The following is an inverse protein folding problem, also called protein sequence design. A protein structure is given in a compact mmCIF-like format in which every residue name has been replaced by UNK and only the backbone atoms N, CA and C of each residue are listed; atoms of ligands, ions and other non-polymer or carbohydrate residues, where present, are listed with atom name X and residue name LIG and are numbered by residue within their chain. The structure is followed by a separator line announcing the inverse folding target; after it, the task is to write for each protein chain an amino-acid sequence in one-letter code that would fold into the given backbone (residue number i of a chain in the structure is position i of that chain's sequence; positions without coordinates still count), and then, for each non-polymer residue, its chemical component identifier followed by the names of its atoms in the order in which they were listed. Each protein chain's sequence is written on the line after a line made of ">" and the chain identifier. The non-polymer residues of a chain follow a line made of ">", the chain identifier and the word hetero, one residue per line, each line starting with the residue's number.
data_IF_750838198679
#
_entry.id   IF_750838198679
#
_cell.length_a   1.000
_cell.length_b   1.000
_cell.length_c   1.000
_cell.angle_alpha   90.00
_cell.angle_beta   90.00
_cell.angle_gamma   90.00
#
_symmetry.space_group_name_H-M   'P 1'
#
loop_
_entity.id
_entity.type
_entity.pdbx_description
1 polymer ?
#
# COMPACT_ATOMS: atom_id res chain seq x y z
N UNK A 1 -5.77 -9.89 -10.30
CA UNK A 1 -5.17 -8.83 -9.91
C UNK A 1 -3.70 -8.95 -8.83
N UNK A 2 -2.56 -8.28 -9.11
CA UNK A 2 -1.64 -8.65 -8.37
C UNK A 2 -1.26 -7.09 -7.81
N UNK A 3 -0.78 -6.85 -6.70
CA UNK A 3 -0.31 -5.03 -6.19
C UNK A 3 1.20 -6.04 -5.80
N UNK A 4 2.03 -4.90 -5.51
CA UNK A 4 3.32 -4.77 -4.63
C UNK A 4 3.19 -3.59 -4.17
N UNK A 5 3.44 -3.37 -2.71
CA UNK A 5 3.94 -2.43 -2.06
C UNK A 5 5.51 -2.85 -1.90
N UNK A 6 6.04 -1.27 -1.79
CA UNK A 6 7.43 -1.19 -1.87
C UNK A 6 7.82 -0.34 -0.70
N UNK A 7 8.58 -0.27 0.54
CA UNK A 7 9.01 0.38 1.46
C UNK A 7 10.50 0.49 1.78
N UNK A 8 10.76 1.73 1.15
CA UNK A 8 12.22 2.19 0.88
C UNK A 8 12.31 3.41 2.44
N UNK A 9 13.44 2.74 3.13
CA UNK A 9 14.38 3.88 3.73
C UNK A 9 15.56 4.65 3.33
N UNK A 10 15.46 5.94 3.05
CA UNK A 10 16.50 6.41 2.34
C UNK A 10 17.18 7.27 3.47
N UNK A 11 18.70 7.68 3.06
CA UNK A 11 19.44 8.39 3.93
C UNK A 11 19.00 10.27 4.12
N UNK A 12 19.17 10.15 5.24
CA UNK A 12 19.09 11.50 5.92
C UNK A 12 19.78 12.78 4.30
N UNK A 13 18.93 13.89 4.22
CA UNK A 13 19.27 14.56 3.13
C UNK A 13 19.03 14.08 1.27
N UNK A 14 18.79 12.79 1.59
CA UNK A 14 18.80 11.96 0.04
C UNK A 14 16.88 12.54 -0.54
N UNK A 15 16.35 13.20 0.20
CA UNK A 15 14.64 12.59 -0.67
C UNK A 15 14.74 13.39 -2.11
N UNK A 16 15.61 14.85 -2.53
CA UNK A 16 15.76 15.03 -3.43
C UNK A 16 16.14 14.30 -4.65
N UNK A 17 17.44 13.88 -4.02
CA UNK A 17 17.93 12.54 -4.98
C UNK A 17 17.16 11.70 -5.50
N UNK A 18 16.36 11.46 -4.47
CA UNK A 18 15.29 10.35 -4.71
C UNK A 18 14.31 10.59 -5.67
N UNK A 19 13.64 11.93 -5.23
CA UNK A 19 12.22 12.30 -6.20
C UNK A 19 13.05 12.43 -7.34
N UNK A 20 13.86 12.74 -7.67
CA UNK A 20 15.36 13.08 -9.04
C UNK A 20 14.84 12.06 -9.91
N UNK A 21 15.34 11.04 -9.27
CA UNK A 21 15.90 9.74 -9.96
C UNK A 21 13.99 8.79 -10.35
N UNK A 22 13.46 9.01 -9.41
CA UNK A 22 11.95 8.41 -9.97
C UNK A 22 11.28 9.11 -10.89
N UNK A 23 11.65 10.19 -11.05
CA UNK A 23 10.95 11.50 -12.03
C UNK A 23 11.27 11.03 -13.59
N UNK A 24 12.96 11.20 -13.62
CA UNK A 24 13.91 10.61 -14.55
C UNK A 24 14.01 9.59 -15.42
N UNK A 25 14.05 8.28 -14.06
CA UNK A 25 14.36 7.23 -14.43
C UNK A 25 13.31 6.24 -13.97
N UNK A 26 13.03 5.58 -12.59
CA UNK A 26 12.45 4.79 -12.45
C UNK A 26 10.37 5.19 -13.32
N UNK A 27 10.09 5.82 -12.73
CA UNK A 27 8.49 5.84 -13.63
C UNK A 27 8.61 6.00 -14.89
N UNK A 28 9.63 6.61 -16.01
CA UNK A 28 9.75 6.42 -17.39
C UNK A 28 9.89 4.88 -17.50
N UNK A 29 11.35 4.06 -16.92
CA UNK A 29 11.03 2.24 -16.89
C UNK A 29 10.05 1.64 -17.03
N UNK A 30 8.34 2.36 -16.09
CA UNK A 30 7.26 1.43 -15.65
C UNK A 30 6.62 1.75 -17.67
N UNK A 31 6.90 2.68 -18.19
CA UNK A 31 5.92 3.01 -19.50
C UNK A 31 5.47 1.67 -20.13
N UNK A 32 6.73 0.94 -20.63
CA UNK A 32 6.29 -0.44 -21.41
C UNK A 32 5.30 -1.01 -20.65
N UNK A 33 4.72 -0.69 -19.43
CA UNK A 33 3.89 -1.64 -18.58
C UNK A 33 2.44 -1.03 -18.62
N UNK A 34 2.43 0.31 -19.53
CA UNK A 34 1.18 1.87 -19.62
C UNK A 34 0.42 0.98 -20.32
N UNK A 35 -0.77 1.26 -19.20
CA UNK A 35 -2.45 0.32 -19.37
C UNK A 35 -2.63 -1.09 -18.90
N UNK A 36 -1.56 -1.98 -18.19
CA UNK A 36 -1.92 -3.02 -17.51
C UNK A 36 -1.05 -2.61 -15.95
N UNK A 37 -0.58 -1.25 -15.56
CA UNK A 37 0.20 -1.09 -14.47
C UNK A 37 -0.37 0.23 -13.97
N UNK A 38 -0.55 0.37 -12.67
CA UNK A 38 -0.99 1.90 -12.20
C UNK A 38 -0.48 1.78 -10.50
N UNK A 39 0.74 2.94 -10.61
CA UNK A 39 1.30 2.84 -9.20
C UNK A 39 1.05 4.40 -8.95
N UNK A 40 1.51 4.17 -7.51
CA UNK A 40 1.58 5.51 -6.57
C UNK A 40 2.67 5.40 -5.30
N UNK A 41 3.54 6.46 -5.43
CA UNK A 41 4.45 7.24 -4.31
C UNK A 41 3.77 7.52 -3.64
N UNK A 42 4.54 7.33 -2.36
CA UNK A 42 4.31 8.51 -0.83
C UNK A 42 5.80 8.53 -0.46
N UNK A 43 6.49 9.74 -0.03
CA UNK A 43 7.64 10.13 0.23
C UNK A 43 6.95 11.00 2.33
N UNK A 44 7.04 10.75 2.59
CA UNK A 44 7.50 10.86 3.98
C UNK A 44 8.64 11.62 4.63
N UNK A 45 9.08 12.61 4.42
CA UNK A 45 10.22 13.49 4.53
C UNK A 45 10.69 13.60 6.32
N UNK A 46 10.24 13.06 7.10
CA UNK A 46 9.89 13.15 8.47
C UNK A 46 10.63 11.65 9.10
N UNK A 47 10.37 10.55 8.38
CA UNK A 47 10.42 9.51 8.88
C UNK A 47 11.75 9.07 7.76
N UNK A 48 12.53 9.67 6.75
CA UNK A 48 13.01 8.98 5.34
C UNK A 48 12.38 7.72 5.22
N UNK A 49 10.99 7.88 4.52
CA UNK A 49 10.50 6.66 4.02
C UNK A 49 9.79 7.30 2.76
N UNK A 50 9.69 6.05 1.55
CA UNK A 50 9.30 6.41 0.61
C UNK A 50 8.25 4.76 0.56
N UNK A 51 7.11 4.75 -0.06
CA UNK A 51 6.13 3.79 -0.07
C UNK A 51 5.31 3.54 -1.43
N UNK A 52 6.07 2.87 -2.08
CA UNK A 52 5.40 2.68 -3.48
C UNK A 52 4.32 1.76 -2.79
N UNK A 53 3.15 2.03 -3.93
CA UNK A 53 1.84 0.64 -4.22
C UNK A 53 1.72 0.93 -5.49
N UNK A 54 1.92 -0.69 -6.22
CA UNK A 54 1.83 -0.80 -7.85
C UNK A 54 0.55 -1.79 -7.93
N UNK A 55 -0.09 -1.80 -8.83
CA UNK A 55 -1.64 -2.72 -9.05
C UNK A 55 -1.30 -3.04 -10.53
N UNK A 56 -1.16 -4.72 -10.81
CA UNK A 56 -0.93 -4.69 -12.17
C UNK A 56 -1.77 -5.74 -12.22
N UNK A 57 -2.35 -6.00 -13.64
CA UNK A 57 -3.92 -6.82 -14.29
C UNK A 57 -3.83 -8.01 -13.79
N UNK A 58 -2.51 -8.59 -14.20
CA UNK A 58 -1.84 -10.12 -13.99
C UNK A 58 -0.33 -10.46 -13.17
N UNK A 59 0.49 -11.36 -13.28
CA UNK A 59 1.27 -12.68 -13.23
C UNK A 59 2.56 -11.58 -13.74
N UNK A 60 2.32 -12.10 -15.08
CA UNK A 60 3.17 -11.66 -15.78
C UNK A 60 3.33 -10.36 -16.00
N UNK A 61 2.45 -9.07 -15.91
CA UNK A 61 2.94 -7.77 -15.79
C UNK A 61 3.87 -7.49 -14.60
N UNK A 62 3.06 -8.50 -13.16
CA UNK A 62 3.82 -8.62 -12.36
C UNK A 62 5.25 -8.71 -11.95
N UNK A 63 5.80 -9.86 -12.94
CA UNK A 63 7.34 -10.29 -13.24
C UNK A 63 7.73 -9.42 -13.87
N UNK A 64 7.43 -9.13 -15.00
CA UNK A 64 7.59 -7.59 -15.69
C UNK A 64 8.04 -6.46 -14.83
N UNK A 65 7.26 -6.16 -14.04
CA UNK A 65 7.42 -5.17 -12.65
C UNK A 65 8.47 -5.78 -11.93
N UNK A 66 8.57 -6.13 -11.50
CA UNK A 66 9.75 -7.07 -10.41
C UNK A 66 11.15 -6.81 -11.04
N UNK A 67 11.09 -7.20 -12.12
CA UNK A 67 12.55 -6.95 -13.02
C UNK A 67 12.87 -5.58 -13.34
N UNK A 68 11.47 -4.63 -13.73
CA UNK A 68 12.34 -3.54 -13.60
C UNK A 68 12.12 -2.59 -12.24
N UNK A 69 11.68 -3.02 -11.19
CA UNK A 69 11.68 -2.44 -9.66
C UNK A 69 12.94 -3.36 -9.39
N UNK A 70 13.86 -3.70 -9.55
CA UNK A 70 14.93 -4.79 -9.20
C UNK A 70 16.23 -3.67 -9.69
N UNK A 71 16.53 -3.43 -11.32
CA UNK A 71 17.03 -3.06 -11.63
C UNK A 71 17.14 -1.15 -11.25
N UNK A 72 15.81 -0.76 -11.03
CA UNK A 72 15.97 0.75 -10.15
C UNK A 72 16.14 1.04 -8.85
N UNK A 73 16.13 -0.54 -7.97
CA UNK A 73 16.58 -0.44 -6.96
C UNK A 73 18.42 -0.55 -6.40
N UNK A 74 18.98 -1.48 -7.77
CA UNK A 74 20.32 -1.12 -7.87
C UNK A 74 20.72 0.12 -8.13
N UNK A 75 20.17 0.66 -9.09
CA UNK A 75 20.82 1.92 -9.29
C UNK A 75 21.04 3.15 -8.04
N UNK A 76 19.66 3.27 -7.44
CA UNK A 76 19.39 3.90 -5.92
C UNK A 76 20.26 3.22 -4.24
N UNK A 77 20.90 2.45 -4.99
CA UNK A 77 21.60 1.63 -3.66
C UNK A 77 22.54 2.66 -2.29
N UNK A 78 22.79 3.72 -3.01
CA UNK A 78 23.60 4.23 -2.59
C UNK A 78 23.26 5.40 -1.47
N UNK A 79 21.41 5.99 -2.02
CA UNK A 79 20.82 6.69 -1.77
C UNK A 79 19.84 6.00 -0.18
N UNK A 80 19.85 4.49 -0.02
CA UNK A 80 19.37 3.60 1.16
C UNK A 80 19.80 3.42 2.10
N UNK A 81 19.12 4.11 3.21
CA UNK A 81 19.73 3.61 4.47
C UNK A 81 19.78 2.10 5.19
N UNK A 82 18.56 1.58 3.77
CA UNK A 82 18.40 0.09 4.81
C UNK A 82 17.76 -0.87 3.17
N UNK A 83 18.15 -2.18 3.20
CA UNK A 83 17.21 -2.81 1.91
C UNK A 83 15.40 -2.43 2.38
N UNK A 84 15.10 -2.71 0.60
CA UNK A 84 13.79 -1.98 0.56
C UNK A 84 13.23 -3.48 0.90
N UNK A 85 11.82 -2.79 1.16
CA UNK A 85 10.76 -4.04 2.29
C UNK A 85 10.25 -4.17 1.05
N UNK A 86 9.96 -5.67 0.55
CA UNK A 86 8.95 -5.92 -0.72
C UNK A 86 7.81 -6.77 -0.17
N UNK A 87 6.49 -6.08 -0.86
CA UNK A 87 5.37 -7.37 -0.12
C UNK A 87 4.57 -7.49 -1.39
N UNK A 88 4.80 -8.46 -1.70
CA UNK A 88 4.04 -8.90 -3.40
C UNK A 88 3.11 -10.35 -3.27
N UNK A 89 1.82 -10.08 -4.01
CA UNK A 89 0.99 -11.03 -3.64
C UNK A 89 -0.33 -10.86 -4.57
N UNK A 90 -1.79 -11.38 -4.52
CA UNK A 90 -3.08 -10.90 -5.06
C UNK A 90 -3.26 -10.20 -4.42
N UNK A 91 -4.48 -9.02 -5.18
CA UNK A 91 -4.88 -7.94 -5.03
C UNK A 91 -6.02 -8.95 -4.15
N UNK A 92 -6.56 -8.82 -2.74
CA UNK A 92 -7.58 -9.63 -2.66
C UNK A 92 -9.02 -9.08 -3.01
N UNK A 93 -9.14 -7.66 -1.90
CA UNK A 93 -10.02 -6.65 -2.17
C UNK A 93 -9.69 -5.69 -2.39
N UNK A 94 -10.31 -4.44 -2.86
CA UNK A 94 -9.90 -3.37 -3.36
C UNK A 94 -10.83 -2.91 -4.11
N UNK A 95 -11.43 -0.98 -3.76
CA UNK A 95 -11.95 -0.44 -4.30
C UNK A 95 -10.46 0.45 -5.70
N UNK A 96 -10.64 0.25 -6.66
CA UNK A 96 -9.46 0.22 -7.49
C UNK A 96 -9.11 2.10 -7.29
N UNK A 97 -7.89 2.79 -7.12
CA UNK A 97 -7.74 4.23 -7.16
C UNK A 97 -7.75 4.89 -9.10
N UNK A 98 -7.97 3.80 -9.84
CA UNK A 98 -8.34 4.38 -10.92
C UNK A 98 -9.25 5.52 -11.23
N UNK A 99 -10.42 5.50 -10.34
CA UNK A 99 -11.55 6.46 -10.60
C UNK A 99 -11.49 7.30 -9.55
N UNK A 100 -10.50 7.34 -8.74
CA UNK A 100 -10.22 8.46 -7.73
C UNK A 100 -8.94 9.12 -7.35
N UNK A 101 -7.93 8.73 -7.75
CA UNK A 101 -7.00 9.28 -8.05
C UNK A 101 -6.42 9.95 -9.06
N UNK A 102 -6.59 11.39 -8.85
CA UNK A 102 -6.28 12.19 -10.24
C UNK A 102 -5.34 12.38 -10.56
N UNK A 103 -4.83 12.56 -11.67
CA UNK A 103 -3.37 12.81 -12.39
C UNK A 103 -2.77 14.55 -11.31
N UNK A 104 -3.12 14.96 -10.71
CA UNK A 104 -2.38 15.84 -9.92
C UNK A 104 -1.93 15.38 -8.39
N UNK A 105 -0.65 16.00 -7.64
CA UNK A 105 -0.09 15.77 -6.10
C UNK A 105 -0.95 15.96 -5.97
N UNK A 106 -1.40 15.21 -4.66
CA UNK A 106 -2.31 15.95 -3.52
C UNK A 106 -1.33 15.96 -2.45
N UNK A 107 -1.21 17.16 -1.52
CA UNK A 107 -0.02 17.55 -0.51
C UNK A 107 -0.73 16.98 0.84
N UNK A 108 -1.98 16.74 1.18
CA UNK A 108 -2.68 16.42 1.90
C UNK A 108 -3.29 14.70 2.06
N UNK A 109 -2.79 13.79 1.18
CA UNK A 109 -3.79 12.64 1.11
C UNK A 109 -2.19 11.53 2.84
N UNK A 110 -3.54 11.08 3.27
CA UNK A 110 -3.10 10.22 4.12
C UNK A 110 -3.07 8.57 3.97
N UNK A 111 -2.07 8.14 3.91
CA UNK A 111 -2.47 6.67 3.99
C UNK A 111 -1.83 5.90 5.00
N UNK A 112 -2.82 4.95 5.66
CA UNK A 112 -2.75 3.64 6.08
C UNK A 112 -2.12 2.64 5.91
N UNK A 113 -0.76 2.38 6.36
CA UNK A 113 -0.41 0.89 5.63
C UNK A 113 0.11 0.26 6.66
N UNK A 114 -0.40 -1.06 7.13
CA UNK A 114 -0.24 -2.02 8.02
C UNK A 114 0.05 -3.63 7.40
N UNK A 115 1.55 -4.61 7.90
CA UNK A 115 1.37 -5.55 7.93
C UNK A 115 0.60 -6.09 9.03
N UNK A 116 -0.01 -7.71 8.46
CA UNK A 116 -0.52 -8.34 9.55
C UNK A 116 -0.29 -9.73 9.37
N UNK A 117 0.19 -9.93 10.95
CA UNK A 117 0.40 -11.74 10.73
C UNK A 117 -0.70 -11.94 11.31
N UNK A 118 -2.00 -12.91 11.00
CA UNK A 118 -2.60 -13.89 11.26
C UNK A 118 -2.60 -14.98 11.34
N UNK A 119 -3.50 -15.54 11.49
CA UNK A 119 -3.73 -16.98 12.23
C UNK A 119 -4.35 -18.17 10.37
N UNK A 120 -4.95 -17.36 10.17
CA UNK A 120 -5.76 -17.54 8.52
C UNK A 120 -5.93 -16.40 7.58
N UNK A 121 -5.20 -16.14 6.21
CA UNK A 121 -5.86 -14.59 5.44
C UNK A 121 -6.86 -15.21 4.87
N UNK A 122 -7.94 -16.08 4.52
CA UNK A 122 -8.33 -16.01 3.94
C UNK A 122 -10.06 -15.98 4.78
N UNK A 123 -9.82 -16.74 6.05
CA UNK A 123 -11.03 -16.28 6.79
C UNK A 123 -11.15 -14.70 7.88
N UNK A 124 -9.61 -14.37 7.68
CA UNK A 124 -9.25 -12.29 8.51
C UNK A 124 -9.87 -11.97 7.13
N UNK A 125 -9.76 -12.08 5.97
CA UNK A 125 -10.63 -11.53 4.68
C UNK A 125 -11.73 -11.24 4.65
N UNK A 126 -12.23 -12.83 4.90
CA UNK A 126 -13.84 -12.81 4.64
C UNK A 126 -14.70 -12.12 6.01
N UNK A 127 -14.09 -12.02 6.92
CA UNK A 127 -14.93 -11.09 7.87
C UNK A 127 -14.23 -9.81 7.72
N UNK A 128 -13.42 -9.19 7.16
CA UNK A 128 -13.61 -8.30 6.58
C UNK A 128 -14.42 -7.34 5.62
N UNK A 129 -14.61 -8.32 4.77
CA UNK A 129 -15.86 -8.48 3.40
C UNK A 129 -17.47 -8.08 4.19
N UNK A 130 -17.42 -9.03 5.56
CA UNK A 130 -18.75 -8.97 6.32
C UNK A 130 -19.20 -7.84 7.04
N UNK A 131 -17.43 -7.18 7.94
CA UNK A 131 -18.10 -6.25 8.80
C UNK A 131 -17.19 -4.90 8.24
N UNK A 132 -16.11 -5.31 8.35
CA UNK A 132 -14.75 -3.56 8.31
C UNK A 132 -15.56 -3.36 6.49
N UNK A 133 -15.08 -3.78 5.69
CA UNK A 133 -15.33 -2.73 4.23
C UNK A 133 -16.69 -2.31 4.01
N UNK A 134 -17.78 -2.91 4.67
CA UNK A 134 -19.10 -1.83 4.61
C UNK A 134 -19.35 -1.00 5.46
N UNK A 135 -18.70 -0.65 6.85
CA UNK A 135 -18.29 0.66 7.45
C UNK A 135 -17.46 1.52 6.55
N UNK A 136 -16.00 0.71 6.58
CA UNK A 136 -15.08 1.44 5.57
C UNK A 136 -15.62 2.30 4.07
N UNK A 137 -16.49 1.30 3.57
CA UNK A 137 -17.46 2.05 2.17
C UNK A 137 -18.26 3.17 2.53
N UNK A 138 -18.78 3.26 3.56
CA UNK A 138 -19.35 4.83 4.30
C UNK A 138 -19.15 5.77 4.85
N UNK A 139 -18.32 5.91 4.54
CA UNK A 139 -17.38 6.84 5.47
C UNK A 139 -16.73 7.63 4.29
N UNK A 140 -16.84 8.96 4.05
CA UNK A 140 -16.73 9.67 3.39
C UNK A 140 -15.22 10.69 2.91
N UNK A 141 -14.24 10.15 4.18
CA UNK A 141 -13.50 10.34 4.43
C UNK A 141 -12.45 9.24 3.31
N UNK A 142 -12.72 8.32 3.16
CA UNK A 142 -11.92 6.99 2.31
C UNK A 142 -12.01 7.10 0.70
N UNK A 143 -10.70 7.03 0.05
CA UNK A 143 -10.45 7.70 -1.16
C UNK A 143 -10.99 6.12 -1.82
N UNK A 144 -9.61 5.73 -1.59
CA UNK A 144 -9.28 3.86 -1.74
C UNK A 144 -8.62 3.05 -0.66
N UNK A 145 -8.72 1.60 -0.99
CA UNK A 145 -7.96 0.52 0.16
C UNK A 145 -8.03 -0.90 -0.46
N UNK A 146 -7.09 -1.09 -0.42
CA UNK A 146 -7.12 -2.54 -0.90
C UNK A 146 -6.52 -4.00 0.32
N UNK A 147 -6.36 -4.69 0.20
CA UNK A 147 -5.55 -5.55 0.75
C UNK A 147 -4.68 -7.09 -0.17
N UNK A 148 -3.17 -7.11 0.18
CA UNK A 148 -2.43 -7.83 -0.64
C UNK A 148 -2.27 -9.21 0.16
N UNK A 149 -2.84 -10.74 -0.01
CA UNK A 149 -2.67 -11.70 0.63
C UNK A 149 -0.70 -11.94 0.45
N UNK A 150 0.01 -12.50 0.74
CA UNK A 150 1.43 -12.20 0.74
C UNK A 150 1.37 -13.82 0.28
N UNK A 151 1.13 -14.51 1.94
CA UNK A 151 0.45 -16.07 2.42
C UNK A 151 -0.63 -16.71 3.00
N UNK A 152 -0.85 -17.41 3.90
CA UNK A 152 -1.79 -18.22 4.12
C UNK A 152 -1.66 -17.23 5.71
N UNK A 153 -0.72 -16.59 6.45
CA UNK A 153 -0.37 -16.50 7.40
C UNK A 153 -0.32 -14.31 7.49
N UNK A 154 0.04 -13.92 6.19
CA UNK A 154 0.51 -12.92 6.21
C UNK A 154 -0.62 -12.05 5.40
N UNK A 155 -1.01 -10.74 5.63
CA UNK A 155 -1.60 -9.62 4.72
C UNK A 155 -0.79 -8.60 4.85
N UNK A 156 -0.97 -7.69 3.80
CA UNK A 156 -0.46 -6.43 3.85
C UNK A 156 -2.06 -5.69 3.51
N UNK A 157 -2.65 -4.23 4.27
CA UNK A 157 -3.86 -3.56 3.92
C UNK A 157 -2.92 -2.06 3.63
N UNK A 158 -3.82 -1.52 3.00
CA UNK A 158 -3.25 -0.12 2.60
C UNK A 158 -4.94 0.42 2.73
N UNK A 159 -4.76 1.97 3.19
CA UNK A 159 -6.16 2.86 2.94
C UNK A 159 -5.72 4.08 2.37
N UNK A 160 -5.90 4.65 1.33
CA UNK A 160 -5.88 6.18 1.26
C UNK A 160 -6.94 7.40 1.58
N UNK A 161 -6.64 7.92 2.53
CA UNK A 161 -7.81 9.17 2.72
C UNK A 161 -7.64 10.49 2.63
N UNK A 162 -8.59 10.80 2.97
CA UNK A 162 -8.37 12.54 2.48
C UNK A 162 -7.89 12.93 3.37
N UNK A 163 -7.50 12.53 4.68
CA UNK A 163 -6.84 12.79 5.72
C UNK A 163 -6.55 12.32 6.91
N UNK A 164 -5.28 12.78 7.90
CA UNK A 164 -5.08 12.05 8.98
C UNK A 164 -6.53 12.06 10.04
N UNK A 165 -6.61 13.27 10.11
CA UNK A 165 -7.97 13.08 10.60
C UNK A 165 -9.26 12.56 10.36
N UNK A 166 -9.37 12.02 9.11
CA UNK A 166 -10.55 11.28 8.64
C UNK A 166 -10.07 9.94 9.15
N UNK A 167 -9.13 9.62 8.63
CA UNK A 167 -8.80 8.29 9.22
C UNK A 167 -8.76 7.80 10.89
N UNK A 168 -8.38 8.61 11.61
CA UNK A 168 -8.79 8.64 12.97
C UNK A 168 -10.12 8.63 13.42
N UNK A 169 -11.28 9.35 12.83
CA UNK A 169 -12.19 9.49 13.34
C UNK A 169 -12.69 8.18 13.20
N UNK A 170 -12.45 7.58 11.69
CA UNK A 170 -12.87 6.21 11.31
C UNK A 170 -12.74 5.13 12.69
N UNK A 171 -11.19 5.65 12.65
CA UNK A 171 -10.89 4.82 13.98
C UNK A 171 -11.28 4.58 15.13
N UNK A 172 -11.46 5.84 15.49
CA UNK A 172 -12.76 5.92 16.83
C UNK A 172 -13.86 5.27 16.69
N UNK A 173 -14.41 5.38 15.94
CA UNK A 173 -15.93 4.96 15.36
C UNK A 173 -15.93 3.44 15.49
N UNK A 174 -14.62 2.95 14.70
CA UNK A 174 -14.54 1.40 14.56
C UNK A 174 -14.42 0.85 16.10
N UNK A 175 -13.83 1.34 16.56
CA UNK A 175 -13.03 1.01 18.24
C UNK A 175 -14.30 0.78 19.38
N UNK A 176 -15.03 1.97 18.74
CA UNK A 176 -16.25 2.23 20.04
C UNK A 176 -17.48 0.37 19.35
N UNK A 177 -17.17 0.07 18.49
CA UNK A 177 -18.08 -1.44 18.09
C UNK A 177 -17.13 -2.46 18.80
N UNK A 178 -17.62 -2.80 19.83
CA UNK A 178 -17.19 -4.23 20.56
C UNK A 178 -17.47 -5.69 19.19
N UNK A 179 -18.17 -5.08 18.36
CA UNK A 179 -18.72 -6.39 17.71
C UNK A 179 -17.29 -6.73 16.25
N UNK A 180 -16.43 -5.46 16.08
CA UNK A 180 -15.27 -5.38 15.48
C UNK A 180 -14.33 -5.98 15.95
N UNK A 181 -14.15 -5.53 17.31
CA UNK A 181 -12.64 -5.70 17.80
C UNK A 181 -12.84 -7.38 18.32
N UNK A 182 -14.16 -7.95 19.07
CA UNK A 182 -13.94 -9.23 19.73
C UNK A 182 -13.69 -9.79 18.47
N UNK A 183 -13.74 -9.92 17.01
CA UNK A 183 -14.20 -11.27 15.81
C UNK A 183 -13.07 -11.23 15.15
N UNK A 184 -11.87 -10.05 15.02
CA UNK A 184 -10.86 -9.75 14.40
C UNK A 184 -9.75 -10.18 15.71
N UNK A 185 -9.61 -9.79 17.08
CA UNK A 185 -8.67 -10.51 17.71
C UNK A 185 -8.36 -12.02 17.40
N UNK A 186 -9.28 -12.59 17.52
CA UNK A 186 -8.80 -14.18 17.47
C UNK A 186 -8.12 -14.52 16.49
N UNK A 187 -8.02 -14.31 15.25
CA UNK A 187 -7.69 -14.12 13.74
C UNK A 187 -6.04 -13.31 14.13
N UNK A 188 -6.29 -12.85 14.73
CA UNK A 188 -4.52 -12.26 14.38
C UNK A 188 -3.45 -12.95 15.76
N UNK A 189 -1.96 -12.79 14.95
CA UNK A 189 -0.96 -13.28 15.54
C UNK A 189 0.15 -12.00 15.84
N UNK A 190 0.14 -11.02 15.83
CA UNK A 190 0.46 -9.86 15.26
C UNK A 190 0.57 -8.80 14.42
N UNK A 191 0.69 -7.78 14.99
CA UNK A 191 0.89 -5.99 13.87
C UNK A 191 2.63 -5.69 13.91
N UNK A 192 2.38 -5.54 12.46
CA UNK A 192 4.34 -4.53 12.31
C UNK A 192 4.05 -3.88 11.15
#
# INVERSE_FOLDING_TARGET
>A
MYAVAVSILFQDGKLDELKEFFENTGFPALEILKGDLYSIAFFNPKDNVNLGIAFMKDKETADKFAQIRNENLMQIQDLLASFPRVYEGELFTGKTLKDSLVEEPRESLFLAFAKLDVKNADEYMNLQKEIYLPKLEKDEGIISYGSIKIDDKTLVLFEFWTSHDAKHSFDEKLNADENVYEKFMPLMDGFT
#
